data_IF_440981073971
#
_entry.id   IF_440981073971
#
_cell.length_a   1.000
_cell.length_b   1.000
_cell.length_c   1.000
_cell.angle_alpha   90.00
_cell.angle_beta   90.00
_cell.angle_gamma   90.00
#
_symmetry.space_group_name_H-M   'P 1'
#
loop_
_entity.id
_entity.type
_entity.pdbx_description
1 polymer ?
#
# COMPACT_ATOMS: atom_id res chain seq x y z
N UNK A 1 32.86 -32.80 -0.60
CA UNK A 1 31.04 -32.17 0.37
C UNK A 1 30.69 -30.60 -0.77
N UNK A 2 30.17 -31.48 -1.70
CA UNK A 2 30.15 -29.84 -2.45
C UNK A 2 28.64 -29.09 -1.99
N UNK A 3 29.14 -28.03 -1.58
CA UNK A 3 28.15 -27.18 -0.65
C UNK A 3 27.61 -25.83 -1.76
N UNK A 4 28.50 -25.87 -2.58
CA UNK A 4 27.84 -24.35 -3.97
C UNK A 4 26.75 -24.86 -4.76
N UNK A 5 25.62 -25.03 -4.49
CA UNK A 5 24.61 -25.06 -5.58
C UNK A 5 24.71 -24.07 -6.64
N UNK A 6 24.77 -23.92 -7.64
CA UNK A 6 24.93 -23.15 -8.61
C UNK A 6 23.78 -22.19 -8.77
N UNK A 7 22.32 -22.07 -8.14
CA UNK A 7 21.55 -21.50 -8.11
C UNK A 7 20.91 -21.75 -6.79
N UNK A 8 20.68 -20.39 -6.09
CA UNK A 8 19.95 -19.97 -4.74
C UNK A 8 18.90 -18.87 -4.77
N UNK A 9 17.90 -19.36 -3.79
CA UNK A 9 16.95 -17.96 -3.38
C UNK A 9 17.31 -17.45 -2.59
N UNK A 10 17.13 -16.08 -2.47
CA UNK A 10 17.65 -15.11 -1.32
C UNK A 10 16.39 -14.02 -1.28
N UNK A 11 15.49 -13.57 -0.30
CA UNK A 11 15.05 -12.99 -0.47
C UNK A 11 13.98 -12.66 -1.18
N UNK A 12 13.87 -13.94 -1.97
CA UNK A 12 12.42 -13.92 -3.08
C UNK A 12 13.42 -14.00 -4.64
N UNK A 13 14.55 -13.90 -4.60
CA UNK A 13 15.14 -13.36 -6.02
C UNK A 13 15.93 -14.70 -6.38
N UNK A 14 16.10 -15.25 -7.36
CA UNK A 14 16.67 -16.31 -7.74
C UNK A 14 18.25 -15.92 -8.14
N UNK A 15 18.98 -16.64 -7.69
CA UNK A 15 20.30 -16.20 -8.06
C UNK A 15 21.39 -17.55 -8.52
N UNK A 16 22.00 -16.88 -9.96
CA UNK A 16 22.64 -18.10 -10.45
C UNK A 16 23.95 -17.23 -10.88
N UNK A 17 24.61 -18.37 -12.01
CA UNK A 17 25.95 -17.42 -12.52
C UNK A 17 25.46 -16.47 -13.41
N UNK A 18 24.61 -16.25 -14.04
CA UNK A 18 24.26 -15.20 -14.90
C UNK A 18 23.58 -13.88 -14.57
N UNK A 19 22.84 -13.73 -12.98
CA UNK A 19 22.68 -12.87 -12.56
C UNK A 19 21.55 -13.15 -11.52
N UNK A 20 20.68 -12.48 -11.27
CA UNK A 20 19.36 -12.34 -10.19
C UNK A 20 18.58 -12.09 -11.19
N UNK A 21 17.15 -12.76 -10.62
CA UNK A 21 15.85 -12.46 -11.07
C UNK A 21 15.00 -12.49 -9.93
N UNK A 22 13.86 -11.95 -9.82
CA UNK A 22 12.75 -11.95 -9.04
C UNK A 22 12.17 -13.83 -9.05
N UNK A 23 11.95 -14.37 -8.15
CA UNK A 23 11.53 -16.07 -8.03
C UNK A 23 10.36 -15.62 -8.69
N UNK A 24 9.67 -17.11 -9.45
CA UNK A 24 8.64 -17.74 -9.54
C UNK A 24 7.22 -16.67 -9.37
N UNK A 25 7.47 -16.90 -7.41
CA UNK A 25 6.28 -17.25 -6.53
C UNK A 25 6.42 -15.58 -6.35
N UNK A 26 7.34 -14.79 -6.12
CA UNK A 26 7.46 -13.36 -6.10
C UNK A 26 6.23 -12.44 -7.06
N UNK A 27 6.68 -12.90 -8.78
CA UNK A 27 6.65 -12.49 -9.72
C UNK A 27 4.80 -12.81 -9.87
N UNK A 28 4.23 -14.11 -9.11
CA UNK A 28 3.01 -14.36 -9.11
C UNK A 28 2.32 -13.56 -8.29
N UNK A 29 2.94 -13.05 -6.62
CA UNK A 29 2.33 -12.39 -6.13
C UNK A 29 2.05 -10.95 -6.86
N UNK A 30 2.66 -10.49 -7.11
CA UNK A 30 2.60 -9.45 -8.40
C UNK A 30 1.67 -9.43 -9.65
N UNK A 31 1.67 -10.58 -9.93
CA UNK A 31 0.04 -10.78 -10.97
C UNK A 31 -1.23 -10.71 -10.22
N UNK A 32 -0.72 -11.33 -9.12
CA UNK A 32 -2.35 -11.00 -8.71
C UNK A 32 -2.81 -9.30 -8.11
N UNK A 33 -1.65 -8.35 -8.02
CA UNK A 33 -2.52 -7.20 -7.96
C UNK A 33 -3.06 -6.97 -9.16
N UNK A 34 -4.44 -5.75 -8.81
CA UNK A 34 -5.12 -6.05 -9.94
C UNK A 34 -4.57 -4.15 -10.76
N UNK A 35 -4.61 -4.54 -11.78
CA UNK A 35 -4.02 -3.50 -12.93
C UNK A 35 -4.89 -2.33 -13.06
N UNK A 36 -4.20 -1.44 -11.98
CA UNK A 36 -4.89 -0.25 -12.15
C UNK A 36 -5.57 -0.01 -13.38
N UNK A 37 -6.72 0.86 -13.52
CA UNK A 37 -7.34 0.75 -14.57
C UNK A 37 -7.70 2.04 -14.66
N UNK A 38 -6.77 3.32 -14.02
CA UNK A 38 -6.95 4.27 -14.34
C UNK A 38 -5.53 5.34 -13.67
N UNK A 39 -5.18 6.13 -14.08
CA UNK A 39 -4.33 7.49 -13.30
C UNK A 39 -4.36 7.05 -11.85
N UNK A 40 -5.72 7.87 -11.13
CA UNK A 40 -6.10 7.96 -9.95
C UNK A 40 -5.52 6.27 -9.27
N UNK A 41 -6.31 5.21 -9.37
CA UNK A 41 -5.26 3.85 -8.89
C UNK A 41 -4.01 3.71 -9.00
N UNK A 42 -3.08 3.99 -10.29
CA UNK A 42 -2.09 4.47 -10.09
C UNK A 42 -1.15 5.43 -9.31
N UNK A 43 -2.17 6.50 -9.31
CA UNK A 43 -1.53 7.78 -8.02
C UNK A 43 -1.53 6.93 -6.43
N UNK A 44 -2.43 6.29 -6.57
CA UNK A 44 -2.73 5.73 -5.21
C UNK A 44 -2.05 4.61 -4.84
N UNK A 45 -1.90 3.65 -5.76
CA UNK A 45 -0.45 2.94 -5.22
C UNK A 45 0.79 3.16 -5.44
N UNK A 46 1.08 4.30 -5.90
CA UNK A 46 2.70 5.10 -5.96
C UNK A 46 2.80 6.14 -4.45
N UNK A 47 1.66 6.55 -3.94
CA UNK A 47 1.11 7.32 -2.48
C UNK A 47 1.67 5.94 -1.59
N UNK A 48 0.91 5.08 -2.04
CA UNK A 48 1.17 3.58 -0.83
C UNK A 48 2.61 3.35 -1.15
N UNK A 49 3.09 3.31 -1.83
CA UNK A 49 4.56 2.48 -1.62
C UNK A 49 5.91 3.96 -1.20
N UNK A 50 5.08 5.06 -1.48
CA UNK A 50 5.55 5.95 -0.97
C UNK A 50 6.26 6.90 0.27
N UNK A 51 5.45 6.10 1.13
CA UNK A 51 5.21 6.36 2.92
C UNK A 51 5.91 5.44 2.96
N UNK A 52 7.58 6.59 2.83
CA UNK A 52 9.04 6.25 3.40
C UNK A 52 8.68 4.87 4.57
N UNK A 53 8.96 3.83 4.35
CA UNK A 53 9.60 2.99 5.09
C UNK A 53 11.44 3.12 5.80
N UNK A 54 10.94 3.67 6.69
CA UNK A 54 12.71 3.37 7.34
C UNK A 54 12.84 2.35 7.92
N UNK A 55 13.76 1.63 7.72
CA UNK A 55 13.82 0.42 9.08
C UNK A 55 15.24 0.21 8.97
N UNK A 56 15.69 -0.50 9.65
CA UNK A 56 17.26 -0.60 10.20
C UNK A 56 17.17 -2.42 9.92
N UNK A 57 18.28 -2.70 8.92
CA UNK A 57 18.46 -3.74 8.78
C UNK A 57 18.37 -5.10 10.21
N UNK A 58 17.34 -6.32 9.99
CA UNK A 58 17.02 -6.93 10.55
C UNK A 58 15.67 -6.44 11.52
N UNK A 59 14.87 -5.50 10.79
CA UNK A 59 13.68 -5.04 10.94
C UNK A 59 12.50 -4.53 10.02
N UNK A 60 13.39 -5.76 9.23
CA UNK A 60 11.82 -5.46 7.63
C UNK A 60 10.32 -6.12 8.37
N UNK A 61 10.23 -7.42 8.99
CA UNK A 61 9.09 -7.68 8.60
C UNK A 61 8.64 -7.14 9.83
N UNK A 62 9.17 -6.57 11.02
CA UNK A 62 8.46 -5.34 11.73
C UNK A 62 8.02 -3.90 11.47
N UNK A 63 8.92 -3.43 10.38
CA UNK A 63 8.07 -2.66 9.82
C UNK A 63 7.52 -2.29 8.86
N UNK A 64 7.08 -3.65 8.10
CA UNK A 64 5.82 -4.19 7.22
C UNK A 64 4.95 -4.14 8.12
N UNK A 65 4.77 -4.93 9.14
CA UNK A 65 3.89 -5.05 10.17
C UNK A 65 3.53 -3.58 10.38
N UNK A 66 4.21 -2.83 10.77
CA UNK A 66 3.96 -1.07 11.54
C UNK A 66 3.11 -1.30 10.50
N UNK A 67 3.90 -0.83 8.85
CA UNK A 67 3.02 -0.15 7.52
C UNK A 67 1.95 -0.66 7.53
N UNK A 68 1.66 -2.05 7.66
CA UNK A 68 0.14 -2.70 7.72
C UNK A 68 -0.57 -2.48 8.39
N UNK A 69 -0.47 -2.16 9.70
CA UNK A 69 -0.92 -1.69 11.08
C UNK A 69 -1.37 -0.08 10.62
N UNK A 70 -0.42 0.85 9.97
CA UNK A 70 -0.96 1.86 10.20
C UNK A 70 -1.93 2.67 9.72
N UNK A 71 -2.96 2.73 10.68
CA UNK A 71 -4.21 3.48 10.18
C UNK A 71 -3.89 5.13 9.95
N UNK A 72 -4.17 5.62 8.23
CA UNK A 72 -3.70 6.83 8.21
C UNK A 72 -4.77 7.56 7.12
N UNK A 73 -4.08 8.33 7.26
CA UNK A 73 -5.75 9.17 6.14
C UNK A 73 -5.91 8.80 4.91
N UNK A 74 -5.09 8.09 4.22
CA UNK A 74 -5.21 7.34 3.10
C UNK A 74 -6.05 5.82 3.24
N UNK A 75 -5.55 5.43 3.97
CA UNK A 75 -6.67 3.93 4.59
C UNK A 75 -7.67 4.48 5.20
N UNK A 76 -7.67 4.95 5.85
CA UNK A 76 -9.42 5.78 6.02
C UNK A 76 -10.20 6.27 5.27
N UNK A 77 -9.56 6.75 3.76
CA UNK A 77 -9.99 6.82 2.73
C UNK A 77 -10.45 5.73 1.91
N UNK A 78 -9.42 4.85 1.86
CA UNK A 78 -9.84 3.54 1.59
C UNK A 78 -10.94 3.32 2.14
N UNK A 79 -10.99 3.16 3.14
CA UNK A 79 -12.56 2.11 4.57
C UNK A 79 -13.59 3.41 3.67
N UNK A 80 -13.17 4.33 3.75
CA UNK A 80 -14.66 5.39 3.48
C UNK A 80 -14.87 5.38 1.80
N UNK A 81 -14.11 5.15 0.98
CA UNK A 81 -15.05 4.58 -0.33
C UNK A 81 -15.48 3.02 -0.31
N UNK A 82 -15.26 2.56 0.28
CA UNK A 82 -15.77 1.14 0.71
C UNK A 82 -17.20 0.64 1.26
N UNK A 83 -17.10 2.06 2.50
CA UNK A 83 -18.89 1.98 2.92
C UNK A 83 -19.52 3.00 2.50
N UNK A 84 -19.19 4.55 1.67
CA UNK A 84 -20.35 5.76 0.96
C UNK A 84 -19.65 5.20 -0.35
N UNK A 85 -20.97 5.22 -1.13
CA UNK A 85 -20.68 5.15 -2.60
C UNK A 85 -20.30 6.67 -3.13
N UNK A 86 -21.34 7.62 -2.53
CA UNK A 86 -20.97 8.97 -2.74
C UNK A 86 -19.64 9.13 -2.82
N UNK A 87 -18.90 8.83 -1.71
CA UNK A 87 -17.31 8.91 -2.02
C UNK A 87 -16.20 8.43 -3.15
N UNK A 88 -16.95 7.52 -3.79
CA UNK A 88 -16.08 7.20 -4.64
C UNK A 88 -15.92 8.58 -6.11
N UNK A 89 -16.53 9.43 -6.04
CA UNK A 89 -17.29 10.67 -6.61
C UNK A 89 -16.05 11.53 -6.36
N UNK A 90 -15.27 11.63 -5.42
CA UNK A 90 -14.27 12.33 -4.95
C UNK A 90 -12.79 11.72 -4.98
N UNK A 91 -11.65 12.61 -5.49
CA UNK A 91 -10.39 12.38 -5.34
C UNK A 91 -10.02 12.66 -3.84
N UNK A 92 -9.11 11.82 -3.72
CA UNK A 92 -8.66 11.86 -2.12
C UNK A 92 -7.95 13.54 -1.82
N UNK A 93 -7.45 14.08 -2.85
CA UNK A 93 -7.49 15.33 -2.52
C UNK A 93 -8.45 16.92 -2.50
N UNK A 94 -9.71 15.79 -2.93
CA UNK A 94 -10.97 16.91 -2.87
C UNK A 94 -11.66 16.35 -1.47
N UNK A 95 -11.03 15.18 -0.80
CA UNK A 95 -12.16 14.72 0.01
C UNK A 95 -12.31 15.67 1.11
N UNK A 96 -11.13 16.34 1.63
CA UNK A 96 -11.14 17.67 2.88
C UNK A 96 -12.36 18.57 2.59
N UNK A 97 -12.87 18.86 1.58
CA UNK A 97 -13.77 19.63 1.21
C UNK A 97 -15.01 19.04 1.76
N UNK A 98 -15.18 17.79 1.58
CA UNK A 98 -16.65 17.02 2.05
C UNK A 98 -16.88 16.83 3.10
N UNK A 99 -15.52 16.22 3.31
CA UNK A 99 -15.46 15.14 4.60
C UNK A 99 -14.13 16.03 5.27
N UNK A 100 -14.15 15.59 6.87
CA UNK A 100 -13.47 16.48 8.36
C UNK A 100 -12.67 14.73 8.45
N UNK A 101 -11.49 14.86 8.83
CA UNK A 101 -10.71 13.75 9.24
C UNK A 101 -10.72 13.64 10.76
N UNK A 102 -11.65 12.72 11.56
CA UNK A 102 -11.74 12.05 12.82
C UNK A 102 -10.01 11.95 13.22
N UNK A 103 -9.38 13.16 13.54
CA UNK A 103 -7.91 11.94 14.22
C UNK A 103 -7.62 11.00 15.53
N UNK A 104 -9.10 11.35 16.30
CA UNK A 104 -9.15 10.12 17.42
C UNK A 104 -9.63 9.26 16.64
N UNK A 105 -10.70 8.70 16.00
CA UNK A 105 -11.54 8.11 15.40
C UNK A 105 -11.18 7.51 13.93
N UNK A 106 -10.15 7.99 13.61
CA UNK A 106 -9.21 7.89 12.21
C UNK A 106 -10.15 7.10 11.15
N UNK A 107 -10.92 7.94 11.11
CA UNK A 107 -11.87 7.99 10.12
C UNK A 107 -12.57 9.31 9.70
N UNK A 108 -12.70 9.64 8.13
CA UNK A 108 -13.54 10.45 7.22
C UNK A 108 -14.86 10.39 7.79
N UNK A 109 -15.36 11.38 8.57
CA UNK A 109 -16.65 12.02 8.53
C UNK A 109 -17.28 13.00 8.00
N UNK A 110 -18.91 13.06 7.48
CA UNK A 110 -19.52 14.08 6.26
C UNK A 110 -19.19 15.43 7.24
N UNK A 111 -18.81 16.19 6.18
CA UNK A 111 -18.77 17.53 6.95
C UNK A 111 -20.31 17.81 7.35
N UNK A 112 -20.93 18.54 8.52
CA UNK A 112 -22.27 18.80 8.43
C UNK A 112 -21.93 20.03 8.68
N UNK A 113 -22.54 20.69 7.16
CA UNK A 113 -22.73 22.73 7.44
C UNK A 113 -23.73 22.67 7.75
N UNK A 114 -23.52 23.61 8.94
CA UNK A 114 -24.65 24.24 9.94
C UNK A 114 -25.98 24.55 9.51
N UNK A 115 -26.88 24.29 9.64
CA UNK A 115 -28.57 24.95 9.23
C UNK A 115 -28.46 25.82 9.39
N UNK A 116 -28.92 26.88 9.21
CA UNK A 116 -29.56 27.71 9.48
C UNK A 116 -30.05 28.19 10.54
#
# INVERSE_FOLDING_TARGET
MQICKNEITYLGFELDKSGYSPSAENVRKDSKFPIPKNVKEVQSYLDLYQQAIVYQDGQEEEAVARVATRQTTITAWFELNKNYQDSHNYLYKDIPHYYTFNKSAMKWQKRQRGGE
#
